data_IF_628280506974
#
_entry.id   IF_628280506974
#
_cell.length_a   1.000
_cell.length_b   1.000
_cell.length_c   1.000
_cell.angle_alpha   90.00
_cell.angle_beta   90.00
_cell.angle_gamma   90.00
#
_symmetry.space_group_name_H-M   'P 1'
#
loop_
_entity.id
_entity.type
_entity.pdbx_description
1 polymer ?
#
# COMPACT_ATOMS: atom_id res chain seq x y z
N UNK A 1 14.05 56.62 -24.21
CA UNK A 1 14.42 56.69 -22.41
C UNK A 1 14.20 55.19 -21.65
N UNK A 2 14.92 54.56 -20.84
CA UNK A 2 14.63 53.62 -20.04
C UNK A 2 12.98 53.45 -19.23
N UNK A 3 12.83 52.22 -19.44
CA UNK A 3 11.45 51.96 -18.80
C UNK A 3 12.18 51.58 -17.56
N UNK A 4 11.14 52.35 -16.29
CA UNK A 4 11.50 52.21 -15.23
C UNK A 4 10.46 51.03 -14.79
N UNK A 5 10.71 49.88 -14.90
CA UNK A 5 9.94 48.26 -14.16
C UNK A 5 10.30 48.86 -13.14
N UNK A 6 8.90 48.89 -12.26
CA UNK A 6 8.36 49.01 -10.79
C UNK A 6 8.57 47.15 -10.06
N UNK A 7 9.03 47.42 -8.87
CA UNK A 7 9.67 46.09 -8.49
C UNK A 7 7.63 45.36 -8.19
N UNK A 8 6.96 46.02 -8.26
CA UNK A 8 5.36 45.51 -7.95
C UNK A 8 4.65 45.28 -9.04
N UNK A 9 4.93 44.61 -10.31
CA UNK A 9 4.47 44.41 -11.47
C UNK A 9 4.62 42.68 -11.70
N UNK A 10 5.04 41.41 -10.41
CA UNK A 10 4.75 40.36 -10.25
C UNK A 10 3.79 39.96 -9.31
N UNK A 11 2.56 40.32 -8.81
CA UNK A 11 2.12 40.51 -7.71
C UNK A 11 0.44 40.27 -8.36
N UNK A 12 0.28 39.76 -9.97
CA UNK A 12 -1.15 39.69 -10.46
C UNK A 12 -1.01 38.54 -11.19
N UNK A 13 0.01 37.22 -11.64
CA UNK A 13 -0.50 36.34 -12.21
C UNK A 13 -0.90 34.92 -11.32
N UNK A 14 -1.95 33.99 -11.33
CA UNK A 14 -2.09 32.67 -11.48
C UNK A 14 -1.12 31.95 -12.07
N UNK A 15 -0.35 31.52 -11.06
CA UNK A 15 1.10 30.59 -12.14
C UNK A 15 2.09 31.21 -12.59
N UNK A 16 3.00 31.53 -11.77
CA UNK A 16 4.31 32.52 -12.15
C UNK A 16 5.29 31.31 -12.24
N UNK A 17 5.05 29.76 -12.53
CA UNK A 17 6.15 29.04 -13.28
C UNK A 17 5.34 27.81 -14.08
N UNK A 18 5.65 28.21 -15.32
CA UNK A 18 5.29 27.19 -16.32
C UNK A 18 6.00 25.79 -15.87
N UNK A 19 4.78 24.67 -15.68
CA UNK A 19 5.79 23.72 -16.01
C UNK A 19 6.30 22.98 -16.84
N UNK A 20 7.93 22.30 -16.65
CA UNK A 20 8.52 21.69 -17.50
C UNK A 20 8.45 20.38 -18.04
N UNK A 21 8.60 20.51 -19.31
CA UNK A 21 8.67 19.19 -19.42
C UNK A 21 9.60 18.19 -19.30
N UNK A 22 9.61 17.08 -18.45
CA UNK A 22 10.74 16.15 -18.20
C UNK A 22 10.64 14.41 -18.64
N UNK A 23 11.45 13.98 -19.24
CA UNK A 23 11.30 12.72 -19.72
C UNK A 23 11.92 11.68 -18.10
N UNK A 24 11.11 10.87 -17.47
CA UNK A 24 11.22 10.15 -16.52
C UNK A 24 11.87 8.75 -17.40
N UNK A 25 13.23 8.33 -16.05
CA UNK A 25 14.25 7.47 -16.68
C UNK A 25 12.72 6.13 -15.94
N UNK A 26 12.51 6.44 -15.17
CA UNK A 26 11.81 5.33 -14.27
C UNK A 26 10.27 5.73 -14.24
N UNK A 27 9.46 4.56 -14.25
CA UNK A 27 7.98 4.67 -14.69
C UNK A 27 7.11 5.58 -13.51
N UNK A 28 6.68 6.47 -13.50
CA UNK A 28 5.72 7.35 -12.62
C UNK A 28 4.20 6.15 -12.29
N UNK A 29 3.67 5.74 -13.30
CA UNK A 29 2.56 4.61 -13.55
C UNK A 29 3.23 3.41 -13.71
N UNK A 30 3.45 2.59 -12.96
CA UNK A 30 3.92 1.20 -13.11
C UNK A 30 2.79 0.56 -13.74
N UNK A 31 1.75 1.11 -13.53
CA UNK A 31 0.72 -0.37 -13.83
C UNK A 31 0.27 -0.08 -15.58
N UNK A 32 0.07 1.65 -15.55
CA UNK A 32 -0.21 1.81 -16.82
C UNK A 32 0.99 1.34 -18.18
N UNK A 33 1.93 1.44 -17.64
CA UNK A 33 3.31 0.60 -18.16
C UNK A 33 2.87 -0.79 -18.66
N UNK A 34 2.81 -1.62 -17.60
CA UNK A 34 2.60 -2.64 -17.19
C UNK A 34 1.21 -3.07 -18.51
N UNK A 35 0.34 -2.83 -18.35
CA UNK A 35 -0.75 -2.88 -19.31
C UNK A 35 -0.72 -2.53 -20.82
N UNK A 36 0.01 -1.32 -20.93
CA UNK A 36 0.48 -0.86 -22.17
C UNK A 36 1.48 -1.51 -23.32
N UNK A 37 2.18 -2.41 -22.18
CA UNK A 37 3.12 -3.52 -22.79
C UNK A 37 2.42 -4.42 -23.20
N UNK A 38 1.20 -5.07 -22.35
CA UNK A 38 0.61 -6.26 -23.12
C UNK A 38 -0.88 -6.06 -23.59
N UNK A 39 -1.11 -4.94 -23.74
CA UNK A 39 -2.13 -4.70 -24.77
C UNK A 39 -1.57 -4.01 -25.63
N UNK A 40 -0.46 -3.66 -26.11
CA UNK A 40 -0.09 -2.77 -27.35
C UNK A 40 -0.21 -1.53 -27.45
N UNK A 41 -0.81 -0.58 -26.20
CA UNK A 41 -1.00 0.75 -26.47
C UNK A 41 0.57 1.59 -26.00
N UNK A 42 0.37 2.73 -26.59
CA UNK A 42 1.44 3.93 -26.77
C UNK A 42 1.44 4.25 -25.18
N UNK A 43 2.81 4.33 -24.57
CA UNK A 43 2.84 5.03 -23.21
C UNK A 43 3.73 5.75 -23.35
N UNK A 44 3.66 7.44 -22.98
CA UNK A 44 4.26 8.37 -22.51
C UNK A 44 5.16 8.72 -21.34
N UNK A 45 6.51 8.47 -21.62
CA UNK A 45 7.10 8.92 -20.33
C UNK A 45 7.76 10.68 -20.04
N UNK A 46 6.73 11.21 -21.12
CA UNK A 46 6.68 12.79 -20.90
C UNK A 46 5.88 13.11 -19.60
N UNK A 47 6.46 13.82 -18.77
CA UNK A 47 5.37 14.43 -17.71
C UNK A 47 5.99 15.93 -17.60
N UNK A 48 4.71 16.82 -16.79
CA UNK A 48 4.98 18.19 -16.63
C UNK A 48 5.14 17.90 -15.05
N UNK A 49 6.42 19.06 -14.57
CA UNK A 49 6.48 18.97 -13.37
C UNK A 49 6.46 20.19 -13.21
N UNK A 50 6.09 20.75 -11.87
CA UNK A 50 6.41 22.04 -11.68
C UNK A 50 7.73 22.08 -11.01
N UNK A 51 8.23 23.34 -10.90
CA UNK A 51 9.60 23.62 -10.06
C UNK A 51 10.08 23.12 -9.01
N UNK A 52 9.18 22.72 -7.99
CA UNK A 52 9.10 22.19 -6.49
C UNK A 52 9.05 20.91 -7.41
N UNK A 53 8.63 20.07 -7.44
CA UNK A 53 8.41 18.89 -8.08
C UNK A 53 9.81 18.44 -8.41
N UNK A 54 10.03 19.62 -9.51
CA UNK A 54 11.58 18.74 -10.06
C UNK A 54 13.05 18.77 -9.34
N UNK A 55 12.65 19.77 -8.34
CA UNK A 55 13.80 20.25 -7.27
C UNK A 55 14.02 19.05 -6.33
N UNK A 56 12.58 18.45 -6.06
CA UNK A 56 12.74 17.32 -4.96
C UNK A 56 13.02 15.97 -6.04
N UNK A 57 12.69 15.51 -7.13
CA UNK A 57 13.20 14.67 -7.80
C UNK A 57 14.55 14.42 -8.28
N UNK A 58 15.55 15.94 -8.19
CA UNK A 58 16.97 16.09 -8.82
C UNK A 58 17.66 16.32 -7.11
N UNK A 59 16.39 16.26 -6.04
CA UNK A 59 17.51 16.36 -4.54
C UNK A 59 17.92 17.74 -3.91
N UNK A 60 17.30 18.15 -4.93
CA UNK A 60 18.01 19.67 -4.63
C UNK A 60 17.31 20.70 -3.19
N UNK A 61 17.73 20.28 -2.25
CA UNK A 61 17.17 20.90 -0.52
C UNK A 61 16.92 22.21 -0.37
N UNK A 62 17.52 23.01 -0.83
CA UNK A 62 18.22 24.51 -1.13
C UNK A 62 17.00 25.19 -1.77
N UNK A 63 16.79 24.73 -3.25
CA UNK A 63 16.01 24.99 -4.11
C UNK A 63 14.47 24.50 -3.61
N UNK A 64 13.90 23.70 -3.05
CA UNK A 64 12.85 23.08 -2.08
C UNK A 64 12.56 24.11 -1.23
N UNK A 65 13.90 24.76 0.01
CA UNK A 65 13.11 25.62 0.78
C UNK A 65 12.92 26.87 0.11
N UNK A 66 13.48 27.44 -0.71
CA UNK A 66 13.57 28.64 -1.55
C UNK A 66 12.19 28.56 -2.21
N UNK A 67 11.70 27.57 -2.84
CA UNK A 67 10.66 27.68 -3.78
C UNK A 67 9.34 27.77 -2.75
N UNK A 68 9.71 26.66 -1.56
CA UNK A 68 8.86 26.81 -0.42
C UNK A 68 8.25 27.99 0.26
N UNK A 69 9.21 29.00 0.28
CA UNK A 69 8.89 30.14 0.97
C UNK A 69 7.78 31.47 -0.03
N UNK A 70 7.33 30.76 -1.42
CA UNK A 70 6.57 31.62 -2.38
C UNK A 70 5.54 31.10 -3.06
N UNK A 71 5.22 29.62 -2.09
CA UNK A 71 4.41 29.01 -2.74
C UNK A 71 2.70 29.66 -2.85
N UNK A 72 1.88 29.55 -4.11
CA UNK A 72 1.11 30.15 -4.46
C UNK A 72 -0.37 29.42 -3.64
N UNK A 73 -1.58 29.71 -3.93
CA UNK A 73 -3.05 28.94 -3.81
C UNK A 73 -2.87 27.71 -4.71
N UNK A 74 -3.24 26.58 -3.96
CA UNK A 74 -3.45 25.31 -4.40
C UNK A 74 -1.95 24.56 -4.51
N UNK A 75 -0.85 25.33 -4.62
CA UNK A 75 0.53 24.01 -4.07
C UNK A 75 0.21 23.35 -3.57
N UNK A 76 -0.73 22.41 -2.98
CA UNK A 76 -0.78 21.04 -2.19
C UNK A 76 0.14 19.95 -2.80
N UNK A 77 -1.24 20.05 -4.91
CA UNK A 77 -0.27 19.35 -5.50
C UNK A 77 0.43 18.68 -5.86
N UNK A 78 1.12 19.77 -6.02
CA UNK A 78 2.85 20.24 -6.21
C UNK A 78 3.82 19.71 -4.96
N UNK A 79 3.40 19.88 -4.39
CA UNK A 79 4.15 19.31 -2.79
C UNK A 79 3.82 17.92 -2.35
N UNK A 80 2.57 17.61 -2.57
CA UNK A 80 2.65 15.59 -3.03
C UNK A 80 2.99 15.27 -3.49
N UNK A 81 3.31 15.34 -5.20
CA UNK A 81 3.56 15.15 -6.06
C UNK A 81 5.29 14.95 -5.92
N UNK A 82 5.75 16.19 -5.32
CA UNK A 82 7.23 16.42 -4.74
C UNK A 82 7.72 14.89 -3.95
N UNK A 83 7.05 14.78 -2.57
CA UNK A 83 6.65 14.16 -1.70
C UNK A 83 7.06 12.24 -2.26
N UNK A 84 6.21 12.07 -2.99
CA UNK A 84 5.95 10.80 -4.34
C UNK A 84 7.22 10.59 -4.94
N UNK A 85 7.65 12.03 -5.73
CA UNK A 85 9.18 11.78 -6.56
C UNK A 85 10.37 11.15 -5.32
N UNK A 86 9.96 12.68 -4.23
CA UNK A 86 11.66 12.18 -3.84
C UNK A 86 11.73 11.20 -2.98
N UNK A 87 10.59 10.29 -2.70
CA UNK A 87 10.66 8.47 -2.54
C UNK A 87 10.60 7.75 -3.53
N UNK A 88 10.22 7.85 -4.66
CA UNK A 88 10.20 7.53 -5.90
C UNK A 88 12.01 7.22 -6.28
N UNK A 89 12.84 8.17 -6.34
CA UNK A 89 13.92 8.33 -6.14
C UNK A 89 14.85 8.00 -4.82
N UNK A 90 14.38 7.63 -3.70
CA UNK A 90 14.90 7.11 -2.43
C UNK A 90 15.50 8.17 -1.72
N UNK A 91 15.18 9.16 -1.84
CA UNK A 91 15.90 10.92 -1.51
C UNK A 91 14.98 10.91 -0.32
N UNK A 92 15.36 10.11 0.92
CA UNK A 92 14.82 10.03 1.90
C UNK A 92 14.77 11.33 2.76
N UNK A 93 16.27 12.11 3.04
CA UNK A 93 16.01 13.78 3.57
C UNK A 93 15.53 14.09 2.96
N UNK A 94 14.81 14.27 2.23
CA UNK A 94 14.10 15.25 0.92
C UNK A 94 12.22 14.83 1.54
N UNK A 95 12.04 13.45 1.28
CA UNK A 95 10.97 13.26 1.85
C UNK A 95 10.79 13.55 3.15
N UNK A 96 11.16 13.46 4.04
CA UNK A 96 11.37 13.94 5.22
C UNK A 96 11.25 15.65 5.61
N UNK A 97 12.03 16.05 4.68
CA UNK A 97 11.79 17.88 4.49
C UNK A 97 10.89 17.87 4.18
N UNK A 98 9.55 17.51 2.71
CA UNK A 98 8.46 17.88 2.56
C UNK A 98 6.89 17.15 3.35
N UNK A 99 7.74 16.39 4.19
CA UNK A 99 6.45 16.41 5.07
C UNK A 99 6.20 17.12 6.33
N UNK A 100 7.57 17.32 6.68
CA UNK A 100 7.60 18.69 7.70
C UNK A 100 7.07 20.29 7.13
N UNK A 101 6.69 20.29 5.46
CA UNK A 101 6.38 21.21 4.61
C UNK A 101 4.36 20.89 4.29
N UNK A 102 4.36 19.10 5.05
CA UNK A 102 2.94 19.46 5.03
C UNK A 102 2.60 18.39 3.77
N UNK A 103 3.46 17.73 3.18
CA UNK A 103 3.21 17.38 1.87
C UNK A 103 2.30 16.16 2.43
N UNK A 104 1.00 15.80 1.67
CA UNK A 104 0.47 14.36 2.24
C UNK A 104 0.99 12.91 1.20
N UNK A 105 1.46 12.11 2.15
CA UNK A 105 2.33 11.05 1.88
C UNK A 105 1.01 10.04 0.84
N UNK A 106 -0.60 10.45 1.07
CA UNK A 106 -1.79 9.59 0.44
C UNK A 106 -2.63 10.39 -0.07
N UNK A 107 -2.57 11.03 -0.91
CA UNK A 107 -3.31 11.79 -2.12
C UNK A 107 -4.21 10.74 -2.84
N UNK A 108 -5.48 10.45 -2.60
CA UNK A 108 -6.01 9.55 -3.42
C UNK A 108 -5.90 10.10 -4.88
N UNK A 109 -6.60 8.91 -5.79
CA UNK A 109 -6.24 9.34 -7.50
C UNK A 109 -5.41 9.84 -8.40
N UNK A 110 -4.24 9.99 -7.47
CA UNK A 110 -2.29 10.37 -7.97
C UNK A 110 -1.25 9.47 -7.11
N UNK A 111 -0.71 9.51 -8.39
CA UNK A 111 0.51 9.31 -7.72
C UNK A 111 0.90 9.59 -6.27
N UNK A 112 1.62 9.45 -4.78
CA UNK A 112 2.04 10.09 -3.53
C UNK A 112 2.90 8.89 -2.78
N UNK A 113 3.02 9.98 -1.64
CA UNK A 113 4.73 9.22 -0.86
C UNK A 113 4.65 8.07 -0.84
N UNK A 114 3.39 7.06 -0.46
CA UNK A 114 3.54 6.22 -0.15
C UNK A 114 3.33 5.28 -0.76
N UNK A 115 2.76 5.51 -2.61
CA UNK A 115 3.38 4.80 -3.90
C UNK A 115 5.03 4.82 -4.23
N UNK A 116 5.41 6.00 -3.58
CA UNK A 116 6.64 6.08 -4.15
C UNK A 116 7.71 5.50 -2.96
N UNK A 117 6.89 5.23 -1.36
CA UNK A 117 8.42 4.56 -0.59
C UNK A 117 7.89 3.45 -0.44
N UNK A 118 6.68 2.41 -1.60
CA UNK A 118 6.60 1.27 -2.13
C UNK A 118 7.67 0.89 -3.38
N UNK A 119 7.81 1.78 -4.32
CA UNK A 119 8.49 1.54 -5.70
C UNK A 119 9.84 1.26 -4.91
N UNK A 120 10.39 2.09 -4.04
CA UNK A 120 11.88 1.55 -3.37
C UNK A 120 12.13 1.06 -2.21
N UNK A 121 10.51 0.43 -1.69
CA UNK A 121 11.54 -0.61 -0.45
C UNK A 121 11.73 0.42 0.86
N UNK A 122 10.91 1.51 1.07
CA UNK A 122 11.01 2.38 1.87
C UNK A 122 10.21 1.82 2.80
N UNK A 123 10.62 0.51 3.78
CA UNK A 123 9.67 0.51 4.93
C UNK A 123 9.58 1.36 6.13
N UNK A 124 10.84 1.90 6.64
CA UNK A 124 10.35 2.92 7.44
C UNK A 124 9.26 3.69 7.14
N UNK A 125 9.53 4.61 6.08
CA UNK A 125 8.36 5.75 5.54
C UNK A 125 6.74 5.20 5.46
N UNK A 126 6.80 3.51 4.79
CA UNK A 126 5.33 3.19 4.67
C UNK A 126 4.86 3.13 5.79
N UNK A 127 5.99 2.73 7.40
CA UNK A 127 5.19 2.21 8.18
C UNK A 127 4.59 3.71 8.97
N UNK A 128 5.46 4.78 9.19
CA UNK A 128 5.18 5.88 9.23
C UNK A 128 4.00 6.40 8.74
N UNK A 129 3.76 6.40 7.54
CA UNK A 129 2.25 6.90 6.81
C UNK A 129 1.27 6.30 7.23
N UNK A 130 1.70 5.11 6.91
CA UNK A 130 -0.04 4.03 7.54
C UNK A 130 -0.12 4.41 9.33
N UNK A 131 1.13 4.29 9.80
CA UNK A 131 0.57 3.89 11.35
C UNK A 131 0.58 5.21 11.80
N UNK A 132 1.23 6.09 11.85
CA UNK A 132 1.08 7.53 12.37
C UNK A 132 0.19 8.74 11.83
N UNK A 133 0.57 8.59 10.45
CA UNK A 133 -0.10 9.99 9.60
C UNK A 133 -1.48 9.38 8.89
N UNK A 134 -2.06 7.86 9.29
CA UNK A 134 -3.39 7.49 8.94
C UNK A 134 -3.72 7.78 7.63
N UNK A 135 -2.53 6.97 7.33
CA UNK A 135 -2.63 6.71 5.47
C UNK A 135 -3.31 5.19 5.49
N UNK A 136 -4.50 4.99 4.20
CA UNK A 136 -4.74 4.17 3.93
C UNK A 136 -3.82 2.97 3.22
N UNK A 137 -3.44 2.00 3.66
CA UNK A 137 -2.52 0.81 2.71
C UNK A 137 -3.35 0.77 1.69
N UNK A 138 -4.38 1.11 1.41
CA UNK A 138 -5.63 0.55 -0.06
C UNK A 138 -5.65 1.75 -0.91
N UNK A 139 -5.04 3.15 -0.77
CA UNK A 139 -4.84 4.35 -1.71
C UNK A 139 -4.38 4.10 -3.34
N UNK A 140 -5.58 4.21 -4.00
CA UNK A 140 -4.67 4.76 -5.30
C UNK A 140 -4.64 5.50 -5.73
N UNK A 141 -3.76 5.51 -7.27
CA UNK A 141 -3.47 6.43 -7.78
C UNK A 141 -4.48 6.67 -9.12
N UNK A 142 -4.16 7.61 -10.15
CA UNK A 142 -5.24 8.05 -11.21
C UNK A 142 -5.11 6.62 -12.13
N UNK A 143 -4.47 5.45 -12.23
CA UNK A 143 -4.96 4.10 -12.53
C UNK A 143 -5.02 3.30 -11.38
N UNK A 144 -5.44 3.39 -10.86
CA UNK A 144 -6.01 2.14 -9.53
C UNK A 144 -4.89 1.80 -8.94
N UNK A 145 -3.85 2.04 -9.23
CA UNK A 145 -2.40 1.00 -8.71
C UNK A 145 -2.33 1.15 -7.16
N UNK A 146 -1.88 0.22 -6.86
CA UNK A 146 -2.06 0.32 -5.21
C UNK A 146 -0.38 0.18 -4.70
N UNK A 147 -0.40 0.34 -3.28
CA UNK A 147 1.31 0.38 -2.85
C UNK A 147 2.24 -0.65 -3.27
N UNK A 148 1.20 -1.96 -2.94
CA UNK A 148 1.48 -3.33 -2.88
C UNK A 148 1.96 -3.65 -4.62
N UNK A 149 1.10 -2.84 -5.28
CA UNK A 149 1.43 -3.02 -6.84
C UNK A 149 2.98 -2.05 -7.51
N UNK A 150 2.89 -1.16 -6.74
CA UNK A 150 4.09 -0.62 -7.14
C UNK A 150 5.69 -1.35 -6.22
N UNK A 151 5.37 -1.95 -5.10
CA UNK A 151 6.46 -2.84 -4.78
C UNK A 151 6.75 -4.02 -5.56
N UNK A 152 5.94 -4.68 -6.44
CA UNK A 152 5.82 -5.44 -7.38
C UNK A 152 6.82 -4.91 -8.53
N UNK A 153 6.35 -3.94 -8.79
CA UNK A 153 6.71 -3.26 -10.58
C UNK A 153 8.01 -2.82 -10.11
N UNK A 154 7.92 -2.55 -9.11
CA UNK A 154 9.33 -1.60 -8.62
C UNK A 154 10.94 -2.00 -8.78
N UNK A 155 11.98 -1.58 -8.66
CA UNK A 155 13.38 -2.62 -8.78
C UNK A 155 14.03 -2.65 -8.28
N UNK A 156 13.54 -3.07 -6.60
CA UNK A 156 13.44 -3.88 -5.68
C UNK A 156 13.69 -5.28 -6.71
N UNK A 157 14.80 -6.25 -5.94
CA UNK A 157 14.73 -7.46 -6.18
C UNK A 157 13.51 -8.27 -5.36
N UNK A 158 13.40 -9.05 -5.83
CA UNK A 158 11.75 -10.19 -5.08
C UNK A 158 12.31 -9.93 -3.52
N UNK A 159 13.26 -10.35 -2.81
CA UNK A 159 13.25 -10.60 -1.31
C UNK A 159 13.00 -9.39 -0.88
N UNK A 160 13.20 -8.22 -1.69
CA UNK A 160 12.84 -6.54 -0.95
C UNK A 160 11.34 -6.63 -1.03
N UNK A 161 11.08 -6.66 -2.51
CA UNK A 161 10.10 -6.28 -2.69
C UNK A 161 8.59 -7.28 -2.34
N UNK A 162 9.13 -8.89 -1.48
CA UNK A 162 8.84 -9.41 -0.69
C UNK A 162 8.38 -8.70 0.68
N UNK A 163 9.77 -8.25 1.00
CA UNK A 163 9.65 -7.39 2.37
C UNK A 163 8.48 -6.22 2.55
N UNK A 164 8.79 -5.70 1.76
CA UNK A 164 7.52 -4.64 1.82
C UNK A 164 6.35 -4.98 1.49
N UNK A 165 5.77 -5.63 0.64
CA UNK A 165 4.59 -6.56 0.79
C UNK A 165 3.86 -7.22 1.63
N UNK A 166 4.70 -7.73 2.59
CA UNK A 166 4.68 -8.55 3.97
C UNK A 166 4.23 -7.30 4.74
N UNK A 167 5.13 -6.22 5.11
CA UNK A 167 4.93 -4.99 5.63
C UNK A 167 3.12 -4.95 5.08
N UNK A 168 3.18 -4.30 4.28
CA UNK A 168 2.07 -3.64 3.63
C UNK A 168 0.73 -4.25 3.98
N UNK A 169 0.74 -5.78 4.06
CA UNK A 169 -0.30 -7.02 4.45
C UNK A 169 -0.57 -7.21 5.58
N UNK A 170 0.92 -6.93 6.45
CA UNK A 170 0.98 -6.70 7.93
C UNK A 170 -0.11 -5.66 8.52
N UNK A 171 0.06 -4.40 7.72
CA UNK A 171 -0.63 -3.00 7.95
C UNK A 171 -2.00 -2.82 7.19
N UNK A 172 -2.22 -4.09 7.09
CA UNK A 172 -3.88 -4.08 6.53
C UNK A 172 -4.12 -3.84 4.75
N UNK A 173 -3.27 -4.11 4.23
CA UNK A 173 -3.33 -3.53 2.87
C UNK A 173 -4.09 -5.28 2.39
N UNK A 174 -4.60 -5.32 1.21
CA UNK A 174 -5.92 -6.69 0.60
C UNK A 174 -5.15 -7.24 0.02
N UNK A 175 -4.72 -8.42 -0.19
CA UNK A 175 -3.93 -9.09 -0.81
C UNK A 175 -4.82 -9.78 -2.31
N UNK A 176 -6.08 -9.23 -2.02
CA UNK A 176 -7.22 -9.81 -2.99
C UNK A 176 -7.57 -8.71 -4.34
N UNK A 177 -6.50 -7.66 -4.74
CA UNK A 177 -6.69 -6.82 -5.55
C UNK A 177 -6.39 -7.43 -6.95
N UNK A 178 -7.49 -6.52 -7.64
CA UNK A 178 -6.99 -7.21 -9.12
C UNK A 178 -7.14 -6.09 -10.58
N UNK A 179 -6.43 -6.29 -11.07
CA UNK A 179 -6.09 -4.87 -12.26
C UNK A 179 -6.05 -5.57 -13.52
N UNK A 180 -6.86 -4.28 -14.43
CA UNK A 180 -7.05 -3.63 -15.58
C UNK A 180 -8.40 -4.68 -16.26
N UNK A 181 -8.73 -4.91 -17.43
CA UNK A 181 -9.63 -5.64 -18.02
C UNK A 181 -9.44 -7.33 -18.10
N UNK A 182 -8.41 -7.41 -17.63
CA UNK A 182 -8.04 -8.91 -17.42
C UNK A 182 -8.59 -9.29 -16.01
N UNK A 183 -8.79 -8.79 -14.95
CA UNK A 183 -8.46 -9.37 -13.98
C UNK A 183 -6.92 -9.41 -13.39
N UNK A 184 -6.19 -8.93 -13.73
CA UNK A 184 -4.97 -9.85 -13.09
C UNK A 184 -4.60 -9.48 -11.28
N UNK A 185 -4.17 -10.49 -10.99
CA UNK A 185 -4.17 -10.63 -9.79
C UNK A 185 -2.66 -10.39 -9.51
N UNK A 186 -2.08 -9.95 -8.22
CA UNK A 186 -0.75 -9.62 -7.63
C UNK A 186 0.21 -10.42 -8.36
N UNK A 187 -0.13 -11.46 -7.94
CA UNK A 187 0.47 -13.09 -8.36
C UNK A 187 0.96 -12.73 -9.87
N UNK A 188 -0.24 -12.95 -10.82
CA UNK A 188 -0.19 -12.41 -12.20
C UNK A 188 1.24 -11.71 -12.72
N UNK A 189 1.15 -10.45 -12.24
CA UNK A 189 1.59 -9.24 -12.52
C UNK A 189 3.03 -9.75 -12.20
N UNK A 190 3.56 -10.04 -11.26
CA UNK A 190 4.71 -10.65 -10.53
C UNK A 190 5.17 -11.84 -11.53
N UNK A 191 4.00 -12.45 -12.18
CA UNK A 191 4.67 -13.61 -12.85
C UNK A 191 5.30 -13.02 -14.55
N UNK A 192 4.23 -12.04 -14.89
CA UNK A 192 4.55 -11.70 -16.36
C UNK A 192 5.65 -10.64 -15.84
N UNK A 193 5.97 -10.10 -14.90
CA UNK A 193 7.29 -9.85 -15.22
C UNK A 193 8.51 -9.91 -14.88
N UNK A 194 8.60 -11.48 -14.49
CA UNK A 194 9.46 -12.71 -14.32
C UNK A 194 9.93 -12.72 -13.05
N UNK A 195 9.23 -11.89 -11.93
CA UNK A 195 9.01 -12.73 -10.52
C UNK A 195 8.93 -13.63 -9.81
N UNK A 196 9.96 -14.79 -10.38
CA UNK A 196 8.72 -16.18 -10.05
C UNK A 196 8.49 -16.20 -8.52
N UNK A 197 9.79 -16.27 -7.93
CA UNK A 197 9.80 -16.50 -6.51
C UNK A 197 8.86 -15.53 -5.62
N UNK A 198 8.37 -14.74 -6.16
CA UNK A 198 7.77 -13.21 -5.57
C UNK A 198 6.01 -13.85 -5.64
N UNK A 199 5.89 -14.17 -6.73
CA UNK A 199 4.90 -14.64 -7.18
C UNK A 199 4.00 -15.97 -6.22
N UNK A 200 4.85 -16.73 -6.01
CA UNK A 200 4.79 -17.95 -5.65
C UNK A 200 4.12 -17.19 -3.88
N UNK A 201 4.86 -16.28 -3.21
CA UNK A 201 4.73 -15.81 -2.41
C UNK A 201 3.49 -15.35 -2.47
N UNK A 202 3.30 -14.42 -2.89
CA UNK A 202 1.84 -13.61 -3.37
C UNK A 202 0.62 -14.78 -3.51
N UNK A 203 0.70 -16.06 -3.80
CA UNK A 203 -0.28 -17.29 -3.75
C UNK A 203 -0.65 -17.33 -2.63
N UNK A 204 0.51 -18.04 -1.77
CA UNK A 204 0.51 -18.18 -0.75
C UNK A 204 -0.26 -17.25 0.53
N UNK A 205 0.37 -16.16 0.19
CA UNK A 205 -0.11 -15.31 1.01
C UNK A 205 -1.71 -14.60 0.62
N UNK A 206 -2.56 -15.26 -0.45
CA UNK A 206 -3.82 -15.26 -0.99
C UNK A 206 -4.48 -16.39 0.08
N UNK A 207 -5.50 -16.27 1.17
CA UNK A 207 -6.45 -16.94 1.54
C UNK A 207 -7.59 -17.64 0.27
N UNK A 208 -7.14 -18.71 -0.23
CA UNK A 208 -8.28 -18.99 -1.15
C UNK A 208 -9.32 -19.20 -0.50
N UNK A 209 -10.83 -19.00 -1.18
CA UNK A 209 -11.77 -19.21 -0.36
C UNK A 209 -12.36 -20.94 -0.48
N UNK A 210 -11.15 -21.92 0.28
CA UNK A 210 -11.88 -23.35 -0.25
C UNK A 210 -11.35 -24.17 0.78
N UNK A 211 -12.46 -24.39 1.75
CA UNK A 211 -12.83 -26.05 2.47
C UNK A 211 -11.73 -25.75 3.73
N UNK A 212 -11.86 -25.97 4.77
CA UNK A 212 -12.09 -26.97 6.06
C UNK A 212 -11.76 -27.99 5.36
N UNK A 213 -10.39 -28.53 4.96
CA UNK A 213 -10.38 -29.90 4.91
C UNK A 213 -10.21 -31.06 6.16
N UNK A 214 -11.27 -30.85 6.70
CA UNK A 214 -11.15 -31.82 8.23
C UNK A 214 -11.59 -33.07 7.75
N UNK A 215 -10.92 -33.59 6.47
CA UNK A 215 -11.31 -35.14 6.02
C UNK A 215 -9.79 -35.94 6.46
N UNK A 216 -9.54 -35.84 7.26
CA UNK A 216 -8.78 -37.50 7.60
C UNK A 216 -8.80 -37.63 9.12
N UNK A 217 -10.55 -38.14 9.56
CA UNK A 217 -10.60 -38.51 10.68
C UNK A 217 -10.99 -40.37 9.67
N UNK A 218 -9.56 -41.25 9.70
CA UNK A 218 -9.83 -42.22 8.48
C UNK A 218 -10.57 -43.49 9.62
N UNK A 219 -12.45 -43.84 9.73
CA UNK A 219 -12.97 -44.83 9.58
C UNK A 219 -11.94 -45.85 9.06
N UNK A 220 -11.89 -46.90 10.32
CA UNK A 220 -11.12 -48.50 10.08
C UNK A 220 -11.80 -49.06 11.22
N UNK A 221 -13.00 -49.53 11.74
CA UNK A 221 -13.48 -51.02 12.53
C UNK A 221 -13.44 -51.68 11.99
N UNK A 222 -12.77 -53.13 11.85
CA UNK A 222 -13.90 -54.45 12.21
C UNK A 222 -14.14 -55.26 13.09
N UNK A 223 -15.38 -55.06 13.39
CA UNK A 223 -15.89 -56.40 14.26
C UNK A 223 -15.03 -57.16 14.58
N UNK A 224 -15.27 -57.03 15.90
CA UNK A 224 -14.37 -58.33 16.88
C UNK A 224 -16.20 -58.63 17.76
N UNK A 225 -16.72 -59.97 17.38
CA UNK A 225 -17.21 -60.36 18.93
C UNK A 225 -16.53 -61.09 19.51
N UNK A 226 -17.26 -60.86 20.80
CA UNK A 226 -17.49 -61.91 21.80
C UNK A 226 -18.26 -61.50 23.06
N UNK A 227 -19.42 -62.24 23.06
CA UNK A 227 -20.23 -62.18 24.40
C UNK A 227 -19.35 -62.40 25.56
N UNK A 228 -19.43 -61.73 26.70
CA UNK A 228 -19.72 -62.63 28.26
C UNK A 228 -20.47 -61.31 28.93
N UNK A 229 -21.76 -61.35 29.19
CA UNK A 229 -22.11 -61.18 30.66
C UNK A 229 -22.31 -62.39 31.55
N UNK A 230 -21.89 -62.21 33.24
CA UNK A 230 -22.65 -61.57 33.85
C UNK A 230 -22.82 -61.47 35.29
N UNK A 231 -23.65 -60.23 35.92
CA UNK A 231 -23.57 -60.06 37.49
C UNK A 231 -22.84 -59.53 38.09
N UNK A 232 -23.00 -58.59 38.83
CA UNK A 232 -23.97 -58.43 39.77
C UNK A 232 -24.47 -57.48 40.54
N UNK A 233 -25.93 -57.19 41.04
CA UNK A 233 -26.23 -56.34 42.32
C UNK A 233 -26.20 -54.69 42.15
N UNK A 234 -27.66 -54.46 42.55
CA UNK A 234 -28.30 -53.20 43.61
C UNK A 234 -28.44 -53.88 44.65
N UNK A 235 -28.72 -52.94 45.74
CA UNK A 235 -29.50 -51.93 46.36
C UNK A 235 -29.28 -50.79 46.54
N UNK A 236 -30.23 -49.63 45.83
CA UNK A 236 -31.34 -49.06 46.75
C UNK A 236 -30.45 -48.01 48.54
N UNK A 237 -30.84 -47.08 48.91
CA UNK A 237 -32.00 -45.94 48.85
C UNK A 237 -31.18 -44.67 49.05
N UNK A 238 -32.25 -43.47 48.76
CA UNK A 238 -32.33 -42.39 50.03
C UNK A 238 -31.84 -41.36 49.85
N UNK A 239 -31.83 -40.18 49.49
CA UNK A 239 -33.26 -39.69 49.85
C UNK A 239 -32.76 -38.25 49.53
N UNK A 240 -34.51 -37.64 49.17
CA UNK A 240 -34.73 -35.76 49.29
C UNK A 240 -34.29 -35.03 50.52
N UNK A 241 -34.96 -33.85 49.78
CA UNK A 241 -34.90 -32.47 50.96
C UNK A 241 -33.80 -31.05 50.39
N UNK A 242 -34.48 -30.30 49.22
CA UNK A 242 -35.18 -29.30 50.00
C UNK A 242 -34.89 -28.21 50.83
N UNK A 243 -34.58 -26.77 50.12
CA UNK A 243 -34.17 -25.94 50.75
C UNK A 243 -33.83 -24.31 49.91
N UNK A 244 -34.66 -23.60 49.42
CA UNK A 244 -35.12 -22.38 49.56
C UNK A 244 -33.76 -21.38 49.29
N UNK A 245 -34.30 -19.97 48.78
CA UNK A 245 -34.85 -18.82 48.29
C UNK A 245 -33.56 -17.80 49.15
N UNK A 246 -32.89 -16.65 48.29
CA UNK A 246 -33.43 -15.25 48.00
C UNK A 246 -32.44 -14.50 48.99
N UNK A 247 -31.26 -13.57 48.92
CA UNK A 247 -31.75 -12.35 48.55
C UNK A 247 -30.47 -11.67 47.69
N UNK A 248 -31.10 -10.08 47.17
CA UNK A 248 -29.85 -9.25 46.94
C UNK A 248 -29.38 -8.40 48.09
N UNK A 249 -28.38 -7.43 47.81
CA UNK A 249 -28.22 -6.46 47.94
C UNK A 249 -26.84 -5.46 47.41
N UNK A 250 -27.39 -4.47 46.24
CA UNK A 250 -26.44 -3.05 45.83
C UNK A 250 -25.48 -2.57 47.46
N UNK A 251 -24.47 -2.49 47.16
CA UNK A 251 -24.19 -0.63 47.62
C UNK A 251 -23.39 -0.70 46.40
#
# INVERSE_FOLDING_TARGET
MPLSTSPSDFLGRPSTYLPLEVNCLEPLDPLSVFLSKHHGLEYSRQTMLSPLSLAALENQTDVVHFLNRFQEEDAQKDLDLALFLANHQGHREMAILLERLKANPARESSPNGLHGAAWRGLNNQIWRYIVKDGASPEVTNGSSATPVLYAILGPQDEQGAWETIKMLFQLEASPLAIFGSQDFSYADIARMEGKKDLAEKLEEACPSPTILNSSRESSCTPRGDKDTQPRNKRPQEDSEVDGGAKRACRA
#
